data_IF_093026572993
#
_entry.id   IF_093026572993
#
_cell.length_a   1.000
_cell.length_b   1.000
_cell.length_c   1.000
_cell.angle_alpha   90.00
_cell.angle_beta   90.00
_cell.angle_gamma   90.00
#
_symmetry.space_group_name_H-M   'P 1'
#
loop_
_entity.id
_entity.type
_entity.pdbx_description
1 polymer ?
#
# COMPACT_ATOMS: atom_id res chain seq x y z
N UNK A 1 -11.45 41.71 -28.74
CA UNK A 1 -11.70 40.37 -27.70
C UNK A 1 -11.77 40.95 -26.17
N UNK A 2 -13.12 40.45 -25.97
CA UNK A 2 -13.74 40.95 -24.36
C UNK A 2 -13.12 40.37 -23.36
N UNK A 3 -12.29 41.44 -22.75
CA UNK A 3 -10.76 40.53 -21.50
C UNK A 3 -11.60 39.76 -20.53
N UNK A 4 -12.53 39.52 -20.50
CA UNK A 4 -13.53 37.87 -20.05
C UNK A 4 -13.14 36.77 -20.58
N UNK A 5 -12.71 36.96 -22.26
CA UNK A 5 -12.60 35.86 -22.82
C UNK A 5 -11.13 35.44 -22.59
N UNK A 6 -10.26 35.96 -22.41
CA UNK A 6 -8.77 36.17 -22.24
C UNK A 6 -8.60 35.36 -21.14
N UNK A 7 -8.99 36.06 -19.59
CA UNK A 7 -9.44 35.09 -18.41
C UNK A 7 -9.19 33.89 -17.96
N UNK A 8 -10.46 33.65 -18.75
CA UNK A 8 -11.26 32.11 -18.87
C UNK A 8 -9.83 30.90 -19.44
N UNK A 9 -9.56 31.79 -20.64
CA UNK A 9 -8.57 30.92 -21.04
C UNK A 9 -7.07 30.89 -20.30
N UNK A 10 -6.56 31.51 -19.63
CA UNK A 10 -5.49 31.78 -18.55
C UNK A 10 -5.81 30.76 -17.29
N UNK A 11 -7.20 31.12 -17.08
CA UNK A 11 -7.29 30.19 -15.48
C UNK A 11 -7.42 28.57 -16.56
N UNK A 12 -8.13 28.22 -17.43
CA UNK A 12 -8.14 27.00 -17.69
C UNK A 12 -7.03 26.38 -18.34
N UNK A 13 -5.49 27.24 -19.00
CA UNK A 13 -4.66 26.76 -19.27
C UNK A 13 -4.09 26.52 -18.00
N UNK A 14 -4.28 27.38 -16.76
CA UNK A 14 -3.05 27.39 -15.81
C UNK A 14 -3.25 26.03 -14.83
N UNK A 15 -4.95 26.13 -14.74
CA UNK A 15 -5.79 24.48 -13.98
C UNK A 15 -5.13 23.08 -15.31
N UNK A 16 -4.89 23.32 -15.87
CA UNK A 16 -4.38 22.04 -16.57
C UNK A 16 -2.94 21.58 -16.35
N UNK A 17 -2.26 22.69 -16.67
CA UNK A 17 -0.79 22.37 -16.32
C UNK A 17 -0.73 22.12 -14.24
N UNK A 18 -1.87 22.55 -13.74
CA UNK A 18 -1.05 22.32 -12.71
C UNK A 18 -1.79 20.93 -12.16
N UNK A 19 -2.93 20.45 -13.32
CA UNK A 19 -3.34 19.09 -12.97
C UNK A 19 -1.97 17.77 -13.70
N UNK A 20 -1.57 18.59 -14.62
CA UNK A 20 -0.58 17.77 -15.00
C UNK A 20 0.79 18.09 -14.41
N UNK A 21 1.45 18.71 -13.94
CA UNK A 21 2.14 18.64 -12.72
C UNK A 21 1.93 18.11 -11.35
N UNK A 22 0.45 18.05 -11.18
CA UNK A 22 0.45 17.05 -9.93
C UNK A 22 0.26 15.22 -10.40
N UNK A 23 -0.09 15.61 -11.54
CA UNK A 23 -0.03 13.80 -12.26
C UNK A 23 0.99 13.15 -12.56
N UNK A 24 2.21 14.19 -12.66
CA UNK A 24 3.57 13.81 -12.99
C UNK A 24 4.45 13.33 -12.24
N UNK A 25 4.01 14.85 -10.81
CA UNK A 25 4.68 14.28 -9.46
C UNK A 25 4.58 12.84 -8.72
N UNK A 26 2.79 12.60 -8.64
CA UNK A 26 2.71 11.10 -8.19
C UNK A 26 3.09 9.95 -8.71
N UNK A 27 3.19 10.26 -10.38
CA UNK A 27 3.38 9.15 -11.02
C UNK A 27 5.40 8.84 -10.42
N UNK A 28 5.96 10.15 -10.64
CA UNK A 28 7.33 10.09 -10.13
C UNK A 28 7.47 9.12 -8.46
N UNK A 29 6.82 9.90 -7.88
CA UNK A 29 6.63 9.17 -6.53
C UNK A 29 6.40 7.88 -6.80
N UNK A 30 5.75 6.89 -7.26
CA UNK A 30 4.87 5.94 -7.25
C UNK A 30 6.58 5.01 -8.02
N UNK A 31 6.68 5.22 -9.10
CA UNK A 31 7.74 4.80 -9.70
C UNK A 31 9.05 4.80 -9.01
N UNK A 32 9.61 6.22 -8.19
CA UNK A 32 11.04 5.96 -7.17
C UNK A 32 10.94 5.29 -6.05
N UNK A 33 9.47 4.98 -5.70
CA UNK A 33 9.52 4.22 -4.50
C UNK A 33 9.43 2.52 -4.81
N UNK A 34 9.50 2.28 -6.04
CA UNK A 34 9.54 0.89 -6.63
C UNK A 34 10.54 0.40 -6.50
N UNK A 35 11.24 -0.56 -5.19
CA UNK A 35 12.35 -1.08 -5.39
C UNK A 35 12.16 -2.51 -5.71
N UNK A 36 13.04 -2.76 -6.70
CA UNK A 36 12.88 -3.90 -7.48
C UNK A 36 14.29 -4.52 -7.30
N UNK A 37 15.01 -5.43 -6.62
CA UNK A 37 15.95 -6.33 -6.22
C UNK A 37 15.55 -8.17 -6.30
N UNK A 38 16.92 -8.33 -6.67
CA UNK A 38 16.61 -10.08 -6.64
C UNK A 38 16.92 -10.35 -5.34
N UNK A 39 16.47 -11.15 -4.25
CA UNK A 39 16.41 -11.53 -3.32
C UNK A 39 16.33 -13.09 -2.69
N UNK A 40 17.54 -14.01 -2.50
CA UNK A 40 17.23 -15.13 -1.93
C UNK A 40 15.97 -15.18 -1.03
N UNK A 41 15.19 -16.40 -0.69
CA UNK A 41 14.08 -16.25 0.02
C UNK A 41 14.48 -16.33 1.72
N UNK A 42 15.45 -16.75 2.32
CA UNK A 42 15.97 -16.50 3.89
C UNK A 42 16.45 -15.59 3.75
N UNK A 43 16.86 -14.36 3.11
CA UNK A 43 16.88 -12.97 3.22
C UNK A 43 15.80 -12.02 3.26
N UNK A 44 14.67 -12.64 1.93
CA UNK A 44 13.25 -12.10 2.33
C UNK A 44 12.56 -12.57 4.13
N UNK A 45 12.90 -13.64 4.37
CA UNK A 45 12.48 -14.03 5.48
C UNK A 45 13.30 -13.13 6.62
N UNK A 46 14.35 -13.17 6.90
CA UNK A 46 15.08 -12.41 7.83
C UNK A 46 14.48 -11.04 8.00
N UNK A 47 14.44 -10.34 7.20
CA UNK A 47 13.52 -8.89 6.79
C UNK A 47 12.33 -8.72 7.46
N UNK A 48 12.01 -9.76 7.02
CA UNK A 48 9.93 -9.93 7.66
C UNK A 48 10.28 -10.18 8.76
N UNK A 49 11.37 -10.86 9.49
CA UNK A 49 10.94 -11.25 10.89
C UNK A 49 11.02 -9.69 11.17
N UNK A 50 12.21 -9.19 11.42
CA UNK A 50 12.65 -7.91 11.77
C UNK A 50 11.66 -6.77 12.07
N UNK A 51 10.98 -6.66 10.52
CA UNK A 51 9.96 -6.01 10.83
C UNK A 51 8.68 -6.02 11.92
N UNK A 52 7.91 -7.95 11.38
CA UNK A 52 7.51 -8.40 12.72
C UNK A 52 7.92 -8.22 13.86
N UNK A 53 8.69 -8.18 14.79
CA UNK A 53 9.90 -8.20 15.61
C UNK A 53 9.05 -6.33 15.98
N UNK A 54 9.27 -5.47 14.91
CA UNK A 54 9.00 -4.01 15.52
C UNK A 54 7.85 -3.82 15.84
N UNK A 55 6.84 -4.37 15.39
CA UNK A 55 5.61 -3.91 15.98
C UNK A 55 4.54 -5.63 16.86
N UNK A 56 5.96 -5.98 17.74
CA UNK A 56 5.64 -7.31 18.17
C UNK A 56 4.50 -7.93 18.08
N UNK A 57 4.22 -8.62 19.35
CA UNK A 57 2.75 -9.59 18.92
C UNK A 57 1.44 -9.15 18.84
N UNK A 58 1.24 -7.52 18.27
CA UNK A 58 0.13 -7.01 17.45
C UNK A 58 -0.18 -7.95 16.67
N UNK A 59 -2.12 -8.46 16.59
CA UNK A 59 -1.94 -9.06 15.62
C UNK A 59 -2.65 -8.51 14.20
N UNK A 60 -2.34 -8.52 12.77
CA UNK A 60 -2.47 -8.24 12.28
C UNK A 60 -3.55 -7.99 11.67
N UNK A 61 -4.32 -6.89 11.37
CA UNK A 61 -5.50 -5.90 11.10
C UNK A 61 -6.01 -6.79 10.34
N UNK A 62 -5.68 -7.76 9.18
CA UNK A 62 -6.13 -8.50 8.15
C UNK A 62 -5.30 -9.91 8.04
N UNK A 63 -5.75 -10.94 8.24
CA UNK A 63 -5.03 -12.50 8.36
C UNK A 63 -5.57 -13.14 6.89
N UNK A 64 -5.12 -13.21 6.16
CA UNK A 64 -5.76 -14.32 5.21
C UNK A 64 -5.78 -15.95 5.45
N UNK A 65 -6.54 -16.63 5.88
CA UNK A 65 -6.48 -17.76 6.32
C UNK A 65 -6.84 -18.74 5.10
N UNK A 66 -7.85 -18.12 4.27
CA UNK A 66 -7.44 -19.33 2.40
C UNK A 66 -7.03 -18.07 1.14
N UNK A 67 -6.03 -17.98 1.19
CA UNK A 67 -5.73 -17.38 -0.59
C UNK A 67 -6.77 -17.79 -1.58
N UNK A 68 -7.14 -19.11 -1.71
CA UNK A 68 -8.01 -20.08 -2.60
C UNK A 68 -9.02 -19.62 -2.75
N UNK A 69 -9.71 -19.62 -1.17
CA UNK A 69 -11.03 -19.52 -1.36
C UNK A 69 -11.48 -18.01 -0.81
N UNK A 70 -10.46 -16.82 -0.50
CA UNK A 70 -10.71 -15.42 -0.60
C UNK A 70 -11.34 -15.25 1.19
N UNK A 71 -10.48 -16.36 1.97
CA UNK A 71 -11.40 -16.22 3.55
C UNK A 71 -10.18 -15.46 3.75
N UNK A 72 -10.46 -14.15 4.39
CA UNK A 72 -9.84 -13.13 5.22
C UNK A 72 -10.36 -12.85 6.48
N UNK A 73 -9.69 -12.63 7.39
CA UNK A 73 -10.35 -12.66 8.94
C UNK A 73 -9.53 -10.90 9.38
N UNK A 74 -10.73 -10.16 9.77
CA UNK A 74 -9.92 -8.47 9.41
C UNK A 74 -10.38 -8.62 11.35
N UNK A 75 -9.14 -8.41 11.89
CA UNK A 75 -8.64 -8.44 13.36
C UNK A 75 -8.95 -6.33 13.47
N UNK A 76 -10.34 -6.29 14.05
CA UNK A 76 -10.98 -5.00 14.39
C UNK A 76 -10.33 -4.73 15.71
N UNK A 77 -8.85 -4.94 16.02
CA UNK A 77 -8.16 -4.32 17.53
C UNK A 77 -8.78 -2.60 18.40
N UNK A 78 -8.51 -2.56 19.04
CA UNK A 78 -8.98 -0.91 19.26
C UNK A 78 -7.54 -0.11 19.11
N UNK A 79 -7.19 0.90 18.76
CA UNK A 79 -6.37 1.56 17.91
C UNK A 79 -5.51 2.32 19.29
N UNK A 80 -4.07 1.85 18.14
CA UNK A 80 -3.35 2.96 19.35
C UNK A 80 -3.40 4.91 19.69
N UNK A 81 -4.52 4.81 18.53
CA UNK A 81 -4.65 6.40 18.70
C UNK A 81 -3.71 7.07 17.75
N UNK A 82 -2.25 6.62 17.32
CA UNK A 82 -0.80 7.24 17.10
C UNK A 82 -1.48 7.18 15.34
N UNK A 83 -1.07 8.35 15.02
CA UNK A 83 -1.44 8.75 13.58
C UNK A 83 -0.88 8.07 12.70
N UNK A 84 -1.17 7.11 11.64
CA UNK A 84 -0.25 6.50 10.72
C UNK A 84 -0.14 7.72 9.51
N UNK A 85 1.19 7.78 8.63
CA UNK A 85 1.74 8.34 7.57
C UNK A 85 1.74 8.06 6.31
N UNK A 86 3.10 6.61 6.52
CA UNK A 86 3.08 5.98 5.41
C UNK A 86 2.94 4.43 5.48
N UNK A 87 2.61 3.83 4.45
CA UNK A 87 1.79 2.73 4.12
C UNK A 87 3.50 1.75 3.14
N UNK A 88 3.94 0.56 3.97
CA UNK A 88 4.93 -0.43 3.12
C UNK A 88 4.14 -1.27 2.68
N UNK A 89 5.32 -1.58 1.87
CA UNK A 89 4.13 -3.09 1.23
C UNK A 89 5.99 -4.03 0.24
N UNK A 90 5.92 -5.11 1.01
CA UNK A 90 7.00 -6.00 0.67
C UNK A 90 6.43 -7.19 -0.01
N UNK A 91 6.27 -7.78 -0.89
CA UNK A 91 6.22 -8.94 -1.71
C UNK A 91 7.38 -9.53 -2.19
N UNK A 92 7.33 -10.69 -1.93
CA UNK A 92 8.66 -11.63 -2.48
C UNK A 92 7.85 -12.88 -3.13
N UNK A 93 8.38 -13.20 -4.38
CA UNK A 93 7.97 -14.04 -5.52
C UNK A 93 9.12 -14.85 -5.83
N UNK A 94 8.38 -16.71 -5.23
CA UNK A 94 10.02 -17.48 -5.31
C UNK A 94 9.92 -17.85 -6.81
N UNK A 95 9.31 -17.60 -7.91
CA UNK A 95 8.61 -17.74 -8.86
C UNK A 95 10.53 -17.41 -9.59
N UNK A 96 10.54 -16.01 -9.68
CA UNK A 96 11.27 -14.62 -10.12
C UNK A 96 12.55 -14.56 -9.16
N UNK A 97 12.82 -15.08 -8.05
CA UNK A 97 13.69 -14.50 -6.95
C UNK A 97 13.30 -13.18 -6.64
N UNK A 98 12.41 -12.40 -7.10
CA UNK A 98 12.16 -10.95 -7.13
C UNK A 98 11.34 -10.61 -5.96
N UNK A 99 12.17 -9.48 -4.81
CA UNK A 99 11.92 -8.93 -4.22
C UNK A 99 11.08 -7.34 -4.69
N UNK A 100 10.36 -7.06 -4.70
CA UNK A 100 8.93 -5.65 -4.49
C UNK A 100 9.23 -5.07 -3.44
N UNK A 101 9.37 -4.04 -3.00
CA UNK A 101 9.60 -2.83 -1.89
C UNK A 101 9.30 -1.87 -2.71
N UNK A 102 7.77 -1.64 -1.89
CA UNK A 102 7.08 -0.28 -2.19
C UNK A 102 6.45 0.34 -0.57
N UNK A 103 6.65 1.34 -0.98
CA UNK A 103 6.55 2.57 0.01
C UNK A 103 5.28 4.02 -0.69
N UNK A 104 4.27 4.25 -0.22
CA UNK A 104 3.18 4.83 -0.51
C UNK A 104 2.84 5.84 0.97
N UNK A 105 2.82 6.92 0.57
CA UNK A 105 2.15 8.08 1.40
C UNK A 105 0.56 7.57 1.71
N UNK A 106 -0.35 7.63 3.26
CA UNK A 106 -1.15 7.24 3.41
C UNK A 106 -2.27 8.23 2.85
N UNK A 107 -1.69 9.54 2.01
CA UNK A 107 -2.74 10.32 1.71
C UNK A 107 -2.79 9.76 0.21
N UNK A 108 -2.06 9.10 -0.45
CA UNK A 108 -2.14 8.77 -2.00
C UNK A 108 -3.46 7.97 -1.76
N UNK A 109 -4.04 6.61 -0.77
CA UNK A 109 -4.65 5.77 -0.32
C UNK A 109 -6.37 6.85 -0.51
N UNK A 110 -5.84 8.16 -0.21
CA UNK A 110 -7.44 8.85 -0.12
C UNK A 110 -8.12 9.36 -1.17
N UNK A 111 -6.85 9.39 -2.43
CA UNK A 111 -7.60 9.88 -3.51
C UNK A 111 -8.01 8.21 -4.59
N UNK A 112 -7.09 7.45 -3.88
CA UNK A 112 -7.23 6.10 -4.93
C UNK A 112 -7.94 5.06 -3.70
N UNK A 113 -9.26 4.96 -4.09
CA UNK A 113 -10.30 3.96 -3.75
C UNK A 113 -9.80 2.24 -4.36
N UNK A 114 -8.96 1.97 -4.38
CA UNK A 114 -8.34 1.05 -5.12
C UNK A 114 -8.21 0.03 -3.78
N UNK A 115 -8.72 -1.30 -3.89
CA UNK A 115 -8.65 -2.53 -3.64
C UNK A 115 -7.32 -3.02 -3.94
N UNK A 116 -6.20 -2.30 -2.91
CA UNK A 116 -4.35 -2.88 -2.86
C UNK A 116 -4.84 -4.40 -2.72
N UNK A 117 -5.25 -5.27 -1.70
CA UNK A 117 -5.11 -6.96 -1.85
C UNK A 117 -5.87 -7.26 -3.42
N UNK A 118 -6.52 -6.48 -4.12
CA UNK A 118 -7.00 -7.12 -5.32
C UNK A 118 -5.87 -6.92 -6.74
N UNK A 119 -5.31 -5.40 -6.06
CA UNK A 119 -3.78 -5.40 -6.77
C UNK A 119 -2.73 -6.37 -6.50
N UNK A 120 -2.86 -6.53 -5.30
CA UNK A 120 -1.59 -7.91 -5.00
C UNK A 120 -2.15 -9.68 -5.24
N UNK A 121 -3.16 -9.16 -6.06
CA UNK A 121 -3.48 -10.75 -6.02
C UNK A 121 -3.90 -11.73 -5.02
N UNK A 122 -4.22 -11.09 -3.39
CA UNK A 122 -3.82 -11.81 -2.40
C UNK A 122 -5.66 -11.85 -2.09
N UNK A 123 -6.81 -10.95 -2.38
CA UNK A 123 -8.06 -11.20 -1.87
C UNK A 123 -9.29 -10.93 -2.98
N UNK A 124 -9.92 -11.51 -2.74
CA UNK A 124 -11.56 -11.32 -3.89
C UNK A 124 -12.08 -10.22 -3.37
N UNK A 125 -12.69 -9.54 -4.87
CA UNK A 125 -13.02 -7.88 -4.74
C UNK A 125 -13.63 -7.83 -3.66
N UNK A 126 -14.02 -8.26 -2.75
CA UNK A 126 -15.12 -7.43 -1.40
C UNK A 126 -14.21 -7.09 0.00
N UNK A 127 -13.13 -7.56 -0.11
CA UNK A 127 -12.39 -6.45 0.85
C UNK A 127 -11.93 -5.22 0.44
N UNK A 128 -12.60 -4.15 1.04
CA UNK A 128 -12.26 -2.76 1.38
C UNK A 128 -11.67 -2.50 2.32
N UNK A 129 -9.77 -2.22 2.01
CA UNK A 129 -9.39 -2.09 3.00
C UNK A 129 -9.83 -0.26 2.82
N UNK A 130 -9.70 0.30 4.07
CA UNK A 130 -9.90 1.83 3.95
C UNK A 130 -9.00 2.47 4.24
N UNK A 131 -8.85 3.75 4.63
CA UNK A 131 -7.48 4.31 5.08
C UNK A 131 -8.11 4.64 6.76
N UNK A 132 -9.70 5.06 6.71
CA UNK A 132 -10.02 4.88 8.00
C UNK A 132 -10.05 3.62 8.97
N UNK A 133 -10.21 2.45 8.27
CA UNK A 133 -9.69 1.19 9.02
C UNK A 133 -8.27 1.39 9.30
N UNK A 134 -7.26 1.30 8.78
CA UNK A 134 -6.17 1.87 8.82
C UNK A 134 -5.45 2.64 10.00
N UNK A 135 -6.01 4.36 9.94
CA UNK A 135 -5.92 5.14 10.82
C UNK A 135 -6.85 4.83 12.15
N UNK A 136 -7.68 3.87 12.04
CA UNK A 136 -8.42 3.51 13.56
C UNK A 136 -7.56 2.30 14.26
N UNK A 137 -7.03 1.41 13.20
CA UNK A 137 -5.92 0.62 13.92
C UNK A 137 -4.69 1.10 14.43
N UNK A 138 -4.07 1.98 13.38
CA UNK A 138 -2.89 3.21 13.84
C UNK A 138 -1.60 2.29 13.49
N UNK A 139 -0.36 2.77 13.78
CA UNK A 139 0.94 1.87 13.47
C UNK A 139 0.95 0.25 13.29
N UNK A 140 1.12 -0.59 12.79
CA UNK A 140 1.21 -1.83 12.66
C UNK A 140 1.23 -2.48 11.19
N UNK A 141 1.18 -4.16 11.63
CA UNK A 141 0.65 -4.83 10.30
C UNK A 141 -0.07 -4.77 10.11
N UNK A 142 -0.91 -4.86 8.44
CA UNK A 142 -2.06 -4.59 8.16
C UNK A 142 -2.31 -6.33 7.99
N UNK A 143 -0.99 -6.66 6.68
CA UNK A 143 -1.63 -7.92 6.17
C UNK A 143 -0.14 -8.72 6.34
N UNK A 144 -0.26 -9.68 6.91
CA UNK A 144 1.06 -11.08 6.59
C UNK A 144 0.20 -12.18 5.84
N UNK A 145 1.07 -12.51 4.74
CA UNK A 145 0.37 -13.13 4.04
C UNK A 145 1.75 -14.18 3.49
N UNK A 146 1.56 -15.17 3.85
CA UNK A 146 2.74 -16.40 3.53
C UNK A 146 2.25 -17.63 2.89
N UNK A 147 2.65 -17.89 1.47
CA UNK A 147 2.43 -18.92 0.79
C UNK A 147 3.86 -19.93 0.65
N UNK A 148 4.00 -20.93 1.22
CA UNK A 148 5.26 -21.81 1.33
C UNK A 148 6.04 -22.10 0.12
N UNK A 149 7.26 -21.86 -0.36
CA UNK A 149 8.12 -21.54 -1.38
C UNK A 149 7.05 -21.16 -3.05
N UNK A 150 6.16 -20.20 -2.39
CA UNK A 150 5.46 -19.52 -3.53
C UNK A 150 5.56 -17.73 -3.57
N UNK A 151 4.90 -17.37 -2.44
CA UNK A 151 4.53 -15.84 -2.17
C UNK A 151 4.65 -15.48 -0.98
N UNK A 152 5.26 -14.67 -0.26
CA UNK A 152 5.15 -13.71 0.71
C UNK A 152 4.70 -12.20 0.37
N UNK A 153 4.03 -11.62 1.08
CA UNK A 153 3.55 -10.63 1.57
C UNK A 153 3.69 -10.32 2.52
N UNK A 154 4.18 -8.89 3.24
CA UNK A 154 3.88 -8.22 4.51
C UNK A 154 3.94 -6.57 4.05
N UNK A 155 2.74 -6.40 4.96
CA UNK A 155 2.25 -4.91 4.75
C UNK A 155 1.92 -3.95 6.15
N UNK A 156 2.62 -3.08 6.11
CA UNK A 156 2.66 -2.86 7.38
C UNK A 156 2.09 -0.83 7.36
N UNK A 157 1.92 -0.17 8.61
CA UNK A 157 2.04 0.97 8.36
C UNK A 157 2.83 1.78 9.13
N UNK A 158 3.23 2.78 9.38
CA UNK A 158 3.94 3.78 10.38
C UNK A 158 3.31 5.20 10.30
#
# INVERSE_FOLDING_TARGET
MRTWVKATIGVGALATVCILALAGIASYFVLGNLERRGAPEATVLSEIEIIRTRFGSRQPLIEIVDARKGDVRINRLAGSGARVTTFHVVSWNADDDELLRTEAPLWLMRFSSINLLSQLGLAPGSLRLTVQDVERYGPGIVVDYAQPGKTRVLVWVD
#
